data_IF_790258513148
#
_entry.id   IF_790258513148
#
_cell.length_a   1.000
_cell.length_b   1.000
_cell.length_c   1.000
_cell.angle_alpha   90.00
_cell.angle_beta   90.00
_cell.angle_gamma   90.00
#
_symmetry.space_group_name_H-M   'P 1'
#
loop_
_entity.id
_entity.type
_entity.pdbx_description
1 polymer ?
#
# COMPACT_ATOMS: atom_id res chain seq x y z
N UNK A 1 -32.55 34.80 15.68
CA UNK A 1 -31.94 33.59 15.07
C UNK A 1 -30.93 34.63 13.68
N UNK A 2 -29.51 34.85 14.19
CA UNK A 2 -28.48 34.72 13.22
C UNK A 2 -27.60 35.02 14.22
N UNK A 3 -27.30 33.79 13.71
CA UNK A 3 -25.65 33.62 14.36
C UNK A 3 -24.85 32.06 13.54
N UNK A 4 -25.29 31.98 12.43
CA UNK A 4 -24.81 31.26 11.46
C UNK A 4 -23.31 31.17 10.40
N UNK A 5 -23.91 32.41 10.30
CA UNK A 5 -22.67 32.98 9.01
C UNK A 5 -21.01 33.23 9.00
N UNK A 6 -21.06 33.64 10.78
CA UNK A 6 -19.59 33.61 11.12
C UNK A 6 -18.56 32.57 10.92
N UNK A 7 -19.36 31.22 11.62
CA UNK A 7 -18.73 30.32 11.70
C UNK A 7 -17.93 29.77 9.80
N UNK A 8 -18.75 30.04 8.69
CA UNK A 8 -18.45 29.47 7.17
C UNK A 8 -17.42 30.50 6.85
N UNK A 9 -17.27 31.74 7.33
CA UNK A 9 -16.48 32.65 7.34
C UNK A 9 -15.07 32.18 7.61
N UNK A 10 -14.99 31.84 9.08
CA UNK A 10 -14.14 31.28 9.30
C UNK A 10 -13.27 29.79 8.69
N UNK A 11 -14.23 29.06 8.54
CA UNK A 11 -13.90 27.83 7.48
C UNK A 11 -13.57 28.50 6.00
N UNK A 12 -13.77 29.65 5.65
CA UNK A 12 -13.04 29.62 3.96
C UNK A 12 -11.64 30.33 4.53
N UNK A 13 -11.75 30.93 5.05
CA UNK A 13 -10.37 31.87 5.38
C UNK A 13 -9.21 30.66 5.57
N UNK A 14 -9.50 29.93 6.70
CA UNK A 14 -8.29 28.79 6.59
C UNK A 14 -8.42 28.12 5.54
N UNK A 15 -9.09 28.14 4.03
CA UNK A 15 -8.63 27.00 3.09
C UNK A 15 -8.05 27.84 2.41
N UNK A 16 -8.10 29.10 2.24
CA UNK A 16 -7.29 30.36 1.38
C UNK A 16 -6.11 30.46 2.14
N UNK A 17 -5.44 30.75 2.63
CA UNK A 17 -4.39 30.10 3.29
C UNK A 17 -3.47 29.82 3.41
N UNK A 18 -3.90 27.83 2.90
CA UNK A 18 -3.22 26.27 2.44
C UNK A 18 -3.29 26.85 0.97
N UNK A 19 -3.69 27.37 0.10
CA UNK A 19 -3.20 27.51 -1.44
C UNK A 19 -2.24 28.67 -1.56
N UNK A 20 -2.15 29.81 -0.74
CA UNK A 20 -1.06 30.68 -0.69
C UNK A 20 -0.06 30.42 -0.45
N UNK A 21 0.42 29.11 -0.05
CA UNK A 21 1.91 28.91 0.48
C UNK A 21 2.59 27.35 -0.62
N UNK A 22 1.90 27.21 -1.87
CA UNK A 22 2.41 26.64 -2.81
C UNK A 22 2.69 27.66 -4.04
N UNK A 23 2.38 28.79 -3.97
CA UNK A 23 2.90 29.80 -4.87
C UNK A 23 4.13 31.07 -4.46
N UNK A 24 5.50 30.62 -4.22
CA UNK A 24 6.55 31.30 -4.54
C UNK A 24 7.74 30.71 -4.27
N UNK A 25 8.42 31.23 -5.58
CA UNK A 25 9.99 30.72 -5.92
C UNK A 25 9.37 31.81 -7.45
N UNK A 26 9.97 33.05 -7.42
CA UNK A 26 10.46 33.72 -8.34
C UNK A 26 12.45 33.60 -8.34
N UNK A 27 12.51 33.19 -9.30
CA UNK A 27 13.95 34.00 -10.02
C UNK A 27 13.98 33.86 -11.19
N UNK A 28 14.21 35.34 -11.35
CA UNK A 28 14.47 35.99 -13.08
C UNK A 28 16.24 35.31 -13.09
N UNK A 29 16.41 35.31 -14.56
CA UNK A 29 16.79 36.78 -15.91
C UNK A 29 17.17 35.96 -16.99
N UNK A 30 16.79 36.61 -18.03
CA UNK A 30 17.46 36.64 -19.75
C UNK A 30 18.25 35.45 -20.28
N UNK A 31 18.00 35.44 -21.94
CA UNK A 31 17.87 36.14 -22.67
C UNK A 31 17.34 35.63 -23.98
N UNK A 32 17.35 36.81 -25.15
CA UNK A 32 16.97 36.50 -26.52
C UNK A 32 17.62 35.94 -27.09
N UNK A 33 17.18 34.39 -28.27
CA UNK A 33 16.83 34.62 -29.67
C UNK A 33 16.55 34.10 -30.21
N UNK A 34 15.99 34.90 -31.29
CA UNK A 34 15.63 33.78 -32.69
C UNK A 34 16.30 33.11 -33.32
N UNK A 35 16.12 31.78 -33.75
CA UNK A 35 16.45 31.95 -35.22
C UNK A 35 15.83 30.50 -35.36
N UNK A 36 15.15 30.65 -37.15
CA UNK A 36 14.44 29.42 -38.16
C UNK A 36 15.81 28.27 -38.67
N UNK A 37 14.91 27.51 -38.59
CA UNK A 37 15.55 26.35 -40.13
C UNK A 37 14.47 25.73 -40.58
N UNK A 38 14.47 25.74 -41.52
CA UNK A 38 13.87 25.13 -42.75
C UNK A 38 14.13 24.32 -43.26
N UNK A 39 13.21 23.36 -44.19
CA UNK A 39 13.46 22.30 -44.56
C UNK A 39 14.09 20.90 -44.70
N UNK A 40 14.09 19.84 -45.04
CA UNK A 40 12.80 19.39 -46.23
C UNK A 40 12.56 17.80 -45.83
N UNK A 41 11.54 17.04 -45.81
CA UNK A 41 11.28 16.51 -46.72
C UNK A 41 11.40 15.01 -46.72
N UNK A 42 10.45 13.56 -47.30
CA UNK A 42 10.72 12.51 -47.73
C UNK A 42 11.11 11.29 -46.86
N UNK A 43 10.80 10.40 -46.68
CA UNK A 43 9.84 9.56 -47.45
C UNK A 43 9.08 8.05 -46.71
N UNK A 44 7.92 7.20 -46.88
CA UNK A 44 7.56 6.35 -46.01
C UNK A 44 8.80 5.10 -46.06
N UNK A 45 8.28 4.11 -45.22
CA UNK A 45 8.97 2.90 -45.08
C UNK A 45 9.51 1.69 -43.76
N UNK A 46 9.19 0.85 -44.09
CA UNK A 46 9.01 -0.46 -43.20
C UNK A 46 9.12 -0.50 -41.86
N UNK A 47 8.30 -1.25 -41.57
CA UNK A 47 7.91 -2.66 -40.33
C UNK A 47 9.14 -3.27 -39.77
N UNK A 48 9.70 -2.81 -38.46
CA UNK A 48 11.11 -3.73 -37.88
C UNK A 48 10.55 -4.45 -36.41
N UNK A 49 9.67 -4.97 -36.58
CA UNK A 49 9.66 -6.26 -35.41
C UNK A 49 10.95 -6.50 -35.21
N UNK A 50 10.94 -6.06 -33.70
CA UNK A 50 12.25 -6.85 -33.00
C UNK A 50 11.99 -8.08 -32.01
N UNK A 51 12.80 -9.24 -31.90
CA UNK A 51 12.54 -10.47 -31.63
C UNK A 51 12.74 -10.23 -30.21
N UNK A 52 11.68 -11.08 -29.67
CA UNK A 52 11.36 -11.15 -27.89
C UNK A 52 12.29 -12.95 -27.88
N UNK A 53 13.54 -12.62 -26.99
CA UNK A 53 14.34 -14.21 -26.85
C UNK A 53 13.42 -14.89 -26.25
N UNK A 54 13.15 -15.85 -26.75
CA UNK A 54 12.51 -17.30 -25.63
C UNK A 54 13.96 -17.80 -25.31
N UNK A 55 13.75 -17.98 -24.06
CA UNK A 55 14.45 -18.18 -22.99
C UNK A 55 13.94 -19.93 -22.95
N UNK A 56 14.56 -20.87 -23.31
CA UNK A 56 14.63 -22.28 -23.59
C UNK A 56 14.30 -23.14 -22.22
N UNK A 57 13.22 -23.20 -21.57
CA UNK A 57 12.15 -24.47 -20.98
C UNK A 57 12.78 -25.45 -21.14
N UNK A 58 13.34 -26.41 -21.39
CA UNK A 58 13.47 -27.67 -20.78
C UNK A 58 12.76 -28.07 -19.81
N UNK A 59 11.39 -28.41 -20.52
CA UNK A 59 10.60 -29.48 -19.61
C UNK A 59 10.75 -30.81 -20.88
N UNK A 60 11.22 -31.66 -20.85
CA UNK A 60 11.07 -33.19 -21.19
C UNK A 60 9.85 -33.50 -20.65
N UNK A 61 8.32 -33.37 -22.19
CA UNK A 61 7.46 -34.33 -21.92
C UNK A 61 7.16 -34.61 -23.20
N UNK A 62 8.09 -35.82 -23.43
CA UNK A 62 7.25 -37.12 -24.04
C UNK A 62 5.60 -37.53 -24.21
N UNK A 63 5.72 -36.72 -25.51
CA UNK A 63 4.36 -37.35 -26.25
C UNK A 63 3.76 -36.29 -26.95
N UNK A 64 4.25 -36.63 -28.83
CA UNK A 64 4.07 -35.95 -29.98
C UNK A 64 2.16 -35.88 -29.83
N UNK A 65 1.73 -34.60 -29.71
CA UNK A 65 0.25 -34.23 -30.36
C UNK A 65 0.32 -32.43 -30.68
N UNK A 66 0.18 -32.07 -31.79
CA UNK A 66 -0.14 -31.09 -32.25
C UNK A 66 -1.23 -30.33 -31.77
N UNK A 67 -1.38 -29.98 -30.55
CA UNK A 67 -2.45 -29.53 -30.10
C UNK A 67 -2.68 -27.97 -30.43
N UNK A 68 -3.29 -27.83 -31.76
CA UNK A 68 -4.14 -26.18 -32.26
C UNK A 68 -5.80 -26.32 -31.79
N UNK A 69 -5.75 -25.10 -31.21
CA UNK A 69 -7.04 -24.04 -31.11
C UNK A 69 -6.88 -24.39 -29.53
N UNK A 70 -6.61 -23.90 -28.44
CA UNK A 70 -6.84 -23.63 -27.08
C UNK A 70 -7.71 -22.36 -27.12
N UNK A 71 -8.83 -22.89 -26.84
CA UNK A 71 -10.05 -21.96 -26.89
C UNK A 71 -10.17 -21.06 -25.70
N UNK A 72 -11.08 -19.45 -25.37
CA UNK A 72 -10.79 -18.63 -24.52
C UNK A 72 -11.27 -19.90 -22.94
N UNK A 73 -11.89 -20.86 -23.14
CA UNK A 73 -12.83 -21.31 -22.14
C UNK A 73 -11.80 -22.46 -21.58
N UNK A 74 -10.72 -23.34 -22.34
CA UNK A 74 -9.65 -23.76 -21.91
C UNK A 74 -8.82 -23.25 -21.14
N UNK A 75 -8.55 -22.02 -22.02
CA UNK A 75 -7.49 -21.10 -20.40
C UNK A 75 -8.16 -20.46 -19.64
N UNK A 76 -9.32 -20.42 -19.45
CA UNK A 76 -10.48 -19.49 -18.32
C UNK A 76 -10.48 -20.94 -17.28
N UNK A 77 -10.62 -22.25 -17.88
CA UNK A 77 -10.86 -23.24 -16.81
C UNK A 77 -9.00 -23.76 -16.49
N UNK A 78 -7.89 -23.28 -17.03
CA UNK A 78 -7.09 -23.86 -16.77
C UNK A 78 -6.81 -22.51 -15.26
N UNK A 79 -6.80 -21.38 -16.01
CA UNK A 79 -6.84 -19.88 -15.15
C UNK A 79 -7.87 -20.06 -13.93
N UNK A 80 -9.19 -20.78 -13.61
CA UNK A 80 -9.67 -21.51 -13.14
C UNK A 80 -8.71 -22.85 -11.87
N UNK A 81 -8.61 -23.30 -12.57
CA UNK A 81 -8.18 -24.35 -12.15
C UNK A 81 -6.86 -24.17 -11.25
N UNK A 82 -5.69 -23.48 -12.03
CA UNK A 82 -4.93 -23.01 -11.05
C UNK A 82 -5.04 -22.05 -10.04
N UNK A 83 -6.80 -21.70 -9.72
CA UNK A 83 -6.81 -20.95 -9.14
C UNK A 83 -7.03 -22.22 -7.55
N UNK A 84 -7.40 -23.32 -7.79
CA UNK A 84 -8.00 -24.82 -7.08
C UNK A 84 -6.33 -25.39 -6.40
N UNK A 85 -5.53 -24.95 -6.24
CA UNK A 85 -4.14 -25.38 -5.81
C UNK A 85 -3.59 -24.24 -4.98
N UNK A 86 -3.62 -23.28 -4.54
CA UNK A 86 -3.27 -22.05 -3.80
C UNK A 86 -3.76 -23.02 -2.24
N UNK A 87 -2.33 -23.93 -2.57
CA UNK A 87 -1.87 -24.46 -0.77
C UNK A 87 -1.99 -22.62 -0.23
N UNK A 88 -3.10 -22.04 0.63
CA UNK A 88 -3.15 -21.27 0.60
C UNK A 88 -2.22 -20.57 2.04
N UNK A 89 -1.06 -20.13 1.76
CA UNK A 89 -0.20 -18.96 2.64
C UNK A 89 -0.91 -18.62 3.44
N UNK A 90 -1.06 -18.18 4.47
CA UNK A 90 -1.75 -17.13 5.07
C UNK A 90 -1.38 -15.82 4.40
N UNK A 91 -2.25 -14.71 4.74
CA UNK A 91 -2.32 -13.43 3.55
C UNK A 91 -2.00 -12.15 5.04
N UNK A 92 -1.19 -11.21 4.46
CA UNK A 92 -1.17 -10.60 5.40
C UNK A 92 -1.55 -8.75 4.52
N UNK A 93 -2.42 -8.06 4.76
CA UNK A 93 -3.02 -6.62 3.82
C UNK A 93 -2.34 -5.64 5.28
N UNK A 94 -1.53 -4.97 4.59
CA UNK A 94 -0.73 -3.91 4.72
C UNK A 94 -1.53 -2.01 4.61
N UNK A 95 -1.89 -1.98 5.12
CA UNK A 95 -2.62 -0.35 5.16
C UNK A 95 -2.24 0.83 5.53
N UNK A 96 -1.69 1.83 5.00
CA UNK A 96 -1.06 3.03 5.30
C UNK A 96 -0.97 3.98 4.44
N UNK A 97 -0.06 5.30 5.02
CA UNK A 97 0.17 6.41 4.10
C UNK A 97 1.39 6.99 3.88
N UNK A 98 1.76 7.96 3.53
CA UNK A 98 3.25 8.16 2.87
C UNK A 98 4.15 7.69 3.80
N UNK A 99 4.57 7.46 4.79
CA UNK A 99 5.29 6.73 5.23
C UNK A 99 5.53 5.45 4.79
N UNK A 100 4.67 4.35 4.81
CA UNK A 100 4.73 3.13 4.42
C UNK A 100 4.93 3.08 2.72
N UNK A 101 4.48 4.15 2.05
CA UNK A 101 4.70 4.38 0.54
C UNK A 101 6.44 4.43 0.50
N UNK A 102 7.00 5.22 1.49
CA UNK A 102 8.52 5.49 1.73
C UNK A 102 9.40 4.18 2.04
N UNK A 103 10.42 4.51 2.38
CA UNK A 103 11.58 3.32 2.77
C UNK A 103 10.87 2.38 3.57
N UNK A 104 10.30 3.33 4.64
CA UNK A 104 9.57 2.42 5.69
C UNK A 104 8.76 1.30 5.21
N UNK A 105 7.70 1.61 4.91
CA UNK A 105 6.83 0.41 4.71
C UNK A 105 7.36 -0.71 3.18
N UNK A 106 8.96 -0.28 2.45
CA UNK A 106 9.31 -0.95 1.66
C UNK A 106 9.88 -2.39 2.90
N UNK A 107 10.68 -1.39 3.85
CA UNK A 107 11.58 -2.37 4.89
C UNK A 107 10.85 -3.17 5.58
N UNK A 108 9.27 -2.72 5.85
CA UNK A 108 8.36 -3.84 6.80
C UNK A 108 8.30 -4.62 6.32
N UNK A 109 7.71 -4.53 4.94
CA UNK A 109 7.43 -5.43 4.08
C UNK A 109 8.09 -6.67 3.98
N UNK A 110 9.27 -6.07 3.65
CA UNK A 110 10.45 -7.17 3.74
C UNK A 110 10.64 -8.41 4.87
N UNK A 111 10.63 -7.33 5.90
CA UNK A 111 10.81 -7.88 7.28
C UNK A 111 9.81 -9.14 7.60
N UNK A 112 8.35 -8.29 7.15
CA UNK A 112 7.17 -9.95 7.25
C UNK A 112 7.50 -11.01 6.40
N UNK A 113 8.28 -10.49 5.51
CA UNK A 113 8.29 -11.60 4.14
C UNK A 113 9.36 -12.20 4.61
N UNK A 114 10.33 -11.99 4.93
CA UNK A 114 11.40 -12.91 6.12
C UNK A 114 11.18 -13.65 6.48
N UNK A 115 9.42 -14.08 7.35
CA UNK A 115 9.18 -15.25 7.68
C UNK A 115 9.04 -16.13 6.89
N UNK A 116 8.84 -15.93 5.49
CA UNK A 116 8.27 -17.35 4.56
C UNK A 116 7.19 -18.35 4.62
N UNK A 117 6.08 -17.17 5.47
CA UNK A 117 4.88 -17.80 5.67
C UNK A 117 4.01 -17.44 4.93
N UNK A 118 3.70 -15.97 4.73
CA UNK A 118 2.55 -15.09 4.56
C UNK A 118 3.00 -14.56 2.65
N UNK A 119 1.74 -14.66 2.31
CA UNK A 119 1.31 -13.45 0.79
C UNK A 119 0.96 -12.35 1.64
N UNK A 120 1.96 -11.25 0.16
CA UNK A 120 1.43 -9.71 1.21
C UNK A 120 1.00 -9.08 0.37
N UNK A 121 -0.27 -7.99 1.04
CA UNK A 121 -0.39 -7.15 -0.30
C UNK A 121 -0.40 -5.84 0.84
N UNK A 122 0.02 -4.53 0.28
CA UNK A 122 0.62 -3.33 1.07
C UNK A 122 0.11 -2.41 -0.04
N UNK A 123 -1.04 -1.67 0.97
CA UNK A 123 -1.95 -0.34 0.21
C UNK A 123 -1.45 0.77 1.15
N UNK A 124 -0.75 1.73 -0.06
CA UNK A 124 -0.09 2.70 0.46
C UNK A 124 -0.79 4.40 0.12
N UNK A 125 -0.96 4.89 0.60
CA UNK A 125 -2.00 6.40 0.00
C UNK A 125 -1.11 7.85 1.10
N UNK A 126 -0.85 8.36 0.38
CA UNK A 126 -0.38 9.45 0.68
C UNK A 126 -0.96 9.91 1.33
N UNK A 127 -0.94 10.84 2.78
CA UNK A 127 -1.66 11.59 3.84
C UNK A 127 -3.06 10.25 4.12
N UNK A 128 -3.13 9.48 3.61
CA UNK A 128 -3.83 9.01 4.35
C UNK A 128 -4.19 8.74 5.99
N UNK A 129 -5.75 8.58 6.18
CA UNK A 129 -5.98 8.63 7.62
C UNK A 129 -7.39 7.54 7.55
N UNK A 130 -7.53 6.95 8.32
CA UNK A 130 -8.74 5.61 8.23
C UNK A 130 -10.01 6.63 7.66
N UNK A 131 -10.66 7.27 7.03
CA UNK A 131 -11.30 7.87 6.60
C UNK A 131 -11.03 7.69 5.30
N UNK A 132 -9.84 7.70 4.86
CA UNK A 132 -9.27 7.77 3.02
C UNK A 132 -9.50 6.04 2.66
N UNK A 133 -9.55 5.14 3.92
CA UNK A 133 -9.73 3.75 3.55
C UNK A 133 -11.85 3.38 3.58
N UNK A 134 -12.43 4.04 4.22
CA UNK A 134 -13.32 3.86 3.87
C UNK A 134 -14.53 4.55 2.95
N UNK A 135 -13.77 5.43 2.16
CA UNK A 135 -14.67 5.80 1.18
C UNK A 135 -14.14 5.25 -0.10
N UNK A 136 -14.46 5.36 -1.34
CA UNK A 136 -13.27 5.07 -2.68
C UNK A 136 -11.85 5.48 -2.59
N UNK A 137 -10.86 4.99 -2.63
CA UNK A 137 -9.61 5.07 -2.44
C UNK A 137 -9.05 5.89 -3.61
N UNK A 138 -8.64 7.21 -3.22
CA UNK A 138 -8.46 7.61 -4.13
C UNK A 138 -7.16 8.52 -4.00
N UNK A 139 -6.31 8.83 -4.64
CA UNK A 139 -4.71 9.55 -4.79
C UNK A 139 -4.98 11.13 -4.82
N UNK A 140 -5.05 11.63 -3.65
CA UNK A 140 -5.61 12.62 -2.96
C UNK A 140 -4.69 14.09 -2.83
N UNK A 141 -3.65 13.41 -2.16
CA UNK A 141 -2.38 13.54 -1.84
C UNK A 141 -1.41 14.38 -2.89
N UNK A 142 -0.74 13.03 -2.62
CA UNK A 142 0.71 12.75 -2.68
C UNK A 142 0.95 11.82 -3.44
N UNK A 143 0.53 11.15 -4.14
CA UNK A 143 0.78 9.36 -4.59
C UNK A 143 0.32 8.48 -3.77
N UNK A 144 0.24 7.18 -4.04
CA UNK A 144 0.15 6.02 -3.71
C UNK A 144 1.16 4.92 -4.10
N UNK A 145 1.38 3.43 -3.99
CA UNK A 145 1.68 2.63 -4.26
C UNK A 145 0.91 1.42 -3.21
N UNK A 146 0.68 -0.05 -4.14
CA UNK A 146 0.30 -1.35 -3.94
C UNK A 146 1.13 -1.82 -4.54
N UNK A 147 1.55 -2.59 -3.43
CA UNK A 147 3.21 -3.69 -3.01
C UNK A 147 2.64 -5.16 -2.96
N UNK A 148 3.22 -5.87 -3.46
CA UNK A 148 2.90 -7.14 -3.44
C UNK A 148 4.27 -8.07 -3.23
N UNK A 149 4.06 -9.39 -2.74
CA UNK A 149 5.30 -10.21 -2.49
C UNK A 149 4.53 -11.69 -2.20
N UNK A 150 4.54 -12.31 -2.32
CA UNK A 150 3.73 -14.09 -2.31
C UNK A 150 5.24 -14.55 -1.86
N UNK A 151 4.30 -16.27 -0.64
CA UNK A 151 5.59 -16.80 -0.42
C UNK A 151 6.84 -17.53 -0.84
N UNK A 152 7.15 -17.70 -0.56
CA UNK A 152 8.71 -18.34 -0.67
C UNK A 152 9.48 -17.48 -2.52
N UNK A 153 8.76 -16.21 -2.76
CA UNK A 153 9.45 -14.80 -3.29
C UNK A 153 10.66 -14.54 -2.85
N UNK A 154 11.76 -14.78 -3.83
CA UNK A 154 13.00 -14.00 -3.93
C UNK A 154 12.97 -12.59 -3.74
N UNK A 155 13.02 -11.60 -2.90
CA UNK A 155 13.02 -10.55 -2.84
C UNK A 155 14.45 -9.87 -3.14
N UNK A 156 14.83 -9.59 -3.93
CA UNK A 156 16.56 -9.39 -4.49
C UNK A 156 17.02 -7.82 -4.31
N UNK A 157 15.89 -6.45 -5.12
CA UNK A 157 16.27 -5.15 -4.60
C UNK A 157 15.29 -5.16 -3.93
N UNK A 158 13.42 -5.02 -4.46
CA UNK A 158 12.54 -3.80 -3.95
C UNK A 158 11.88 -5.16 -4.05
N UNK A 159 10.49 -5.11 -3.36
CA UNK A 159 9.35 -5.59 -3.50
C UNK A 159 8.18 -5.03 -4.57
N UNK A 160 7.80 -5.78 -5.29
CA UNK A 160 6.80 -5.83 -6.50
C UNK A 160 5.69 -4.81 -6.07
N UNK A 161 5.56 -4.31 -7.11
CA UNK A 161 4.51 -2.81 -6.94
C UNK A 161 3.81 -3.33 -8.63
N UNK A 162 2.78 -3.13 -7.95
CA UNK A 162 1.29 -3.99 -8.86
C UNK A 162 1.15 -2.73 -9.49
N UNK A 163 0.81 -1.18 -8.73
CA UNK A 163 -0.25 -0.34 -8.83
C UNK A 163 1.17 0.96 -8.14
N UNK A 164 1.25 2.09 -8.65
CA UNK A 164 1.70 2.87 -8.29
C UNK A 164 1.33 4.65 -8.95
N UNK A 165 1.13 5.65 -7.97
CA UNK A 165 1.72 7.24 -8.52
C UNK A 165 2.54 7.76 -8.20
N UNK A 166 2.96 8.68 -8.33
CA UNK A 166 4.17 9.13 -7.47
C UNK A 166 3.78 10.79 -7.14
N UNK A 167 2.62 11.05 -8.16
CA UNK A 167 2.08 12.21 -7.77
C UNK A 167 0.33 12.49 -7.85
N UNK A 168 0.03 13.82 -6.83
CA UNK A 168 -1.35 13.93 -7.06
C UNK A 168 -2.14 13.69 -8.24
N UNK A 169 -2.80 12.76 -8.34
CA UNK A 169 -4.27 12.41 -9.29
C UNK A 169 -5.01 12.39 -9.30
N UNK A 170 -5.60 12.15 -8.10
CA UNK A 170 -7.27 12.21 -7.66
C UNK A 170 -8.06 10.73 -8.23
N UNK A 171 -7.09 9.85 -9.24
CA UNK A 171 -7.47 8.65 -9.53
C UNK A 171 -8.44 7.54 -8.53
N UNK A 172 -8.89 6.89 -9.07
CA UNK A 172 -8.75 6.06 -8.10
C UNK A 172 -8.15 4.88 -8.03
N UNK A 173 -7.72 4.35 -6.74
CA UNK A 173 -6.41 3.21 -6.76
C UNK A 173 -7.05 1.94 -6.48
N UNK A 174 -6.39 0.92 -6.99
CA UNK A 174 -7.07 -0.14 -7.10
C UNK A 174 -8.14 -0.38 -7.60
N UNK A 175 -7.70 -0.32 -9.02
CA UNK A 175 -8.55 -0.47 -10.45
C UNK A 175 -9.14 -1.61 -10.42
N UNK A 176 -9.06 -2.69 -10.29
CA UNK A 176 -9.34 -4.21 -10.24
C UNK A 176 -9.93 -4.42 -9.11
N UNK A 177 -9.84 -3.48 -8.29
CA UNK A 177 -10.80 -3.67 -6.87
C UNK A 177 -12.11 -2.69 -6.53
N UNK A 178 -12.52 -2.46 -7.63
CA UNK A 178 -13.23 -0.69 -7.56
C UNK A 178 -12.62 0.28 -6.42
N UNK A 179 -11.59 0.34 -6.47
CA UNK A 179 -11.08 1.44 -5.59
C UNK A 179 -11.59 1.11 -4.25
N UNK A 180 -11.68 0.00 -3.56
CA UNK A 180 -13.03 -0.16 -2.18
C UNK A 180 -12.04 -0.97 -1.43
N UNK A 181 -11.73 -0.75 -0.37
CA UNK A 181 -10.83 -1.65 0.89
C UNK A 181 -12.04 -3.42 0.72
N UNK A 182 -13.04 -2.60 1.20
CA UNK A 182 -13.96 -4.28 1.00
C UNK A 182 -13.74 -5.35 0.05
N UNK A 183 -13.11 -4.99 -1.35
CA UNK A 183 -13.10 -5.99 -2.42
C UNK A 183 -11.54 -6.51 -2.01
N UNK A 184 -10.56 -5.48 -2.09
CA UNK A 184 -9.50 -6.01 -1.33
C UNK A 184 -9.10 -6.78 -0.04
N UNK A 185 -10.04 -6.60 1.20
CA UNK A 185 -10.48 -7.98 2.04
C UNK A 185 -10.44 -8.92 1.57
N UNK A 186 -12.02 -9.02 0.72
CA UNK A 186 -12.96 -9.91 0.22
C UNK A 186 -12.08 -10.37 -0.66
N UNK A 187 -11.19 -10.39 -1.50
CA UNK A 187 -10.41 -11.17 -2.64
C UNK A 187 -8.77 -11.88 -1.82
N UNK A 188 -8.50 -10.84 -1.11
CA UNK A 188 -7.18 -11.51 -0.10
C UNK A 188 -7.52 -12.57 0.90
N UNK A 189 -8.30 -12.34 1.88
CA UNK A 189 -9.41 -12.60 2.95
C UNK A 189 -7.97 -13.04 3.88
N UNK A 190 -7.46 -11.68 3.64
CA UNK A 190 -6.33 -11.82 4.86
C UNK A 190 -6.74 -12.21 6.32
N UNK A 191 -5.53 -12.97 7.19
CA UNK A 191 -5.60 -13.40 8.21
C UNK A 191 -4.85 -12.46 9.11
N UNK A 192 -4.29 -11.60 8.35
CA UNK A 192 -3.66 -10.33 9.35
C UNK A 192 -3.69 -8.95 8.81
N UNK A 193 -4.51 -7.81 9.28
CA UNK A 193 -4.52 -6.57 8.77
C UNK A 193 -3.73 -5.78 9.28
N UNK A 194 -2.66 -5.21 8.94
CA UNK A 194 -1.77 -4.39 9.43
C UNK A 194 -2.07 -2.79 9.25
N UNK A 195 -2.27 -2.17 10.14
CA UNK A 195 -2.87 -0.48 10.21
C UNK A 195 -1.61 0.06 10.54
N UNK A 196 -0.71 1.30 9.49
CA UNK A 196 -0.07 1.96 9.99
C UNK A 196 -0.15 3.55 9.54
N UNK A 197 -0.84 4.06 9.78
CA UNK A 197 -1.94 5.30 9.82
C UNK A 197 -1.02 6.29 10.47
N UNK A 198 -0.14 6.85 10.26
CA UNK A 198 0.79 8.13 11.08
C UNK A 198 -0.63 9.48 11.15
N UNK A 199 -1.26 9.84 10.15
CA UNK A 199 -2.13 10.70 9.98
C UNK A 199 -3.71 10.48 10.70
N UNK A 200 -3.44 9.51 11.88
CA UNK A 200 -4.59 9.59 12.86
C UNK A 200 -5.57 10.78 13.82
N UNK A 201 -5.94 11.81 12.97
CA UNK A 201 -6.76 12.78 13.43
C UNK A 201 -8.03 13.01 12.66
N UNK A 202 -8.06 12.21 12.46
CA UNK A 202 -10.03 11.78 11.41
C UNK A 202 -10.13 10.96 12.33
N UNK A 203 -11.30 10.58 13.01
CA UNK A 203 -11.95 9.52 13.44
C UNK A 203 -13.31 8.75 12.71
N UNK A 204 -12.36 8.30 11.99
CA UNK A 204 -12.72 6.97 11.31
C UNK A 204 -12.56 5.46 11.62
N UNK A 205 -11.95 5.48 12.75
CA UNK A 205 -10.54 4.15 12.87
C UNK A 205 -11.74 3.02 13.23
N UNK A 206 -13.14 3.00 13.78
CA UNK A 206 -14.06 2.00 14.32
C UNK A 206 -14.95 1.18 12.84
N UNK A 207 -15.31 2.09 11.86
CA UNK A 207 -15.89 2.02 10.49
C UNK A 207 -14.45 1.58 9.71
N UNK A 208 -13.29 1.74 9.77
CA UNK A 208 -12.32 1.07 8.83
C UNK A 208 -12.13 -0.62 9.20
N UNK A 209 -12.46 -0.42 10.81
CA UNK A 209 -12.27 -1.84 11.35
C UNK A 209 -13.89 -2.77 10.96
N UNK A 210 -15.28 -1.90 10.96
CA UNK A 210 -15.98 -2.88 10.42
C UNK A 210 -16.07 -3.39 9.32
N UNK A 211 -15.40 -2.40 8.47
CA UNK A 211 -15.29 -2.71 6.80
C UNK A 211 -14.49 -4.16 6.64
N UNK A 212 -12.84 -4.03 7.51
CA UNK A 212 -12.31 -5.17 7.33
C UNK A 212 -12.83 -6.20 8.01
N UNK A 213 -13.73 -6.52 9.35
CA UNK A 213 -14.50 -7.53 10.08
C UNK A 213 -15.84 -7.77 9.62
N UNK A 214 -16.29 -7.24 8.26
CA UNK A 214 -17.83 -6.90 7.79
C UNK A 214 -17.32 -7.92 6.47
N UNK A 215 -16.50 -8.11 5.73
CA UNK A 215 -15.55 -9.39 4.98
C UNK A 215 -15.02 -10.30 5.22
N UNK A 216 -14.03 -9.97 6.71
CA UNK A 216 -13.07 -11.32 7.01
C UNK A 216 -13.84 -10.97 8.70
N UNK A 217 -14.41 -11.56 9.14
CA UNK A 217 -14.70 -11.40 10.27
C UNK A 217 -13.40 -11.82 11.44
N UNK A 218 -12.64 -12.99 10.91
CA UNK A 218 -11.31 -13.58 11.90
C UNK A 218 -10.21 -12.64 11.61
N UNK A 219 -9.92 -11.78 10.72
CA UNK A 219 -9.14 -10.98 10.59
C UNK A 219 -8.27 -10.70 11.62
N UNK A 220 -7.29 -11.30 12.26
CA UNK A 220 -6.32 -10.22 13.61
C UNK A 220 -6.19 -8.92 12.92
N UNK A 221 -5.88 -7.93 13.55
CA UNK A 221 -6.18 -6.04 13.27
C UNK A 221 -4.82 -5.94 14.07
N UNK A 222 -3.67 -5.41 13.53
CA UNK A 222 -2.36 -5.07 14.42
C UNK A 222 -2.41 -3.85 14.06
N UNK A 223 -2.27 -3.03 14.88
CA UNK A 223 -2.24 -1.48 14.63
C UNK A 223 -1.21 -0.64 15.01
N UNK A 224 -0.31 -0.20 14.27
CA UNK A 224 0.83 0.42 14.27
C UNK A 224 0.69 1.94 14.72
N UNK A 225 0.61 2.32 15.96
CA UNK A 225 0.85 3.50 16.52
C UNK A 225 1.30 4.76 15.89
N UNK A 226 1.04 6.27 15.75
CA UNK A 226 1.91 7.03 15.32
C UNK A 226 3.60 7.37 16.12
N UNK A 227 4.17 7.70 15.13
CA UNK A 227 5.57 7.99 15.58
C UNK A 227 5.13 9.60 16.31
N UNK A 228 6.20 9.96 17.09
CA UNK A 228 6.59 10.98 18.07
C UNK A 228 6.12 12.03 17.15
N UNK A 229 4.99 12.97 17.23
CA UNK A 229 4.78 14.18 16.66
C UNK A 229 3.92 15.23 17.67
N UNK A 230 3.75 16.42 16.98
CA UNK A 230 2.26 17.07 17.28
C UNK A 230 1.10 16.40 17.62
N UNK A 231 0.35 17.25 18.71
CA UNK A 231 -0.28 15.87 19.38
C UNK A 231 -0.79 14.78 19.39
N UNK A 232 0.34 13.93 19.49
CA UNK A 232 0.53 12.63 19.86
C UNK A 232 -0.37 12.01 20.37
N UNK A 233 -0.81 12.44 22.09
CA UNK A 233 -1.75 12.19 22.81
C UNK A 233 -3.01 11.85 22.94
N UNK A 234 -3.46 13.13 21.92
CA UNK A 234 -4.72 12.89 21.13
C UNK A 234 -5.23 11.96 20.16
N UNK A 235 -3.96 12.04 19.42
CA UNK A 235 -4.02 10.82 18.42
C UNK A 235 -3.65 9.22 19.13
N UNK A 236 -2.81 8.86 19.83
CA UNK A 236 -3.09 7.80 20.87
C UNK A 236 -4.33 7.75 21.51
N UNK A 237 -5.18 8.47 22.46
CA UNK A 237 -5.66 8.56 22.76
C UNK A 237 -7.02 7.97 21.90
N UNK A 238 -7.29 8.51 20.64
CA UNK A 238 -8.54 8.17 19.53
C UNK A 238 -8.33 5.99 19.15
N UNK A 239 -6.54 5.88 19.41
CA UNK A 239 -6.32 4.49 18.37
C UNK A 239 -6.65 3.90 19.57
N UNK A 240 -6.16 3.98 20.74
CA UNK A 240 -6.21 3.01 22.32
C UNK A 240 -7.85 3.07 23.14
N UNK A 241 -8.64 3.79 22.62
CA UNK A 241 -9.79 3.56 22.18
C UNK A 241 -10.53 2.26 21.81
N UNK A 242 -10.50 2.58 20.25
CA UNK A 242 -10.97 1.64 19.32
C UNK A 242 -10.07 0.13 19.55
N UNK A 243 -8.74 -0.07 19.82
CA UNK A 243 -7.92 -0.85 20.17
C UNK A 243 -8.96 -1.61 21.61
N UNK A 244 -8.94 -0.79 22.51
CA UNK A 244 -9.34 -1.68 23.33
C UNK A 244 -10.80 -2.06 23.39
N UNK A 245 -11.59 -1.52 23.00
CA UNK A 245 -13.15 -1.84 22.33
C UNK A 245 -13.13 -2.96 21.78
N UNK A 246 -12.37 -3.28 20.45
CA UNK A 246 -12.15 -4.93 19.89
C UNK A 246 -10.98 -5.33 20.49
N UNK A 247 -10.08 -5.75 20.78
CA UNK A 247 -9.60 -6.23 21.62
C UNK A 247 -8.72 -6.24 20.46
N UNK A 248 -7.96 -5.42 19.68
CA UNK A 248 -7.04 -5.48 19.03
C UNK A 248 -5.44 -5.46 19.37
N UNK A 249 -4.36 -6.36 18.87
CA UNK A 249 -3.26 -5.95 19.30
C UNK A 249 -2.46 -4.44 18.47
N UNK A 250 -1.94 -3.88 19.56
CA UNK A 250 -1.69 -2.75 19.49
C UNK A 250 0.48 -2.47 19.32
N UNK A 251 0.72 -2.03 18.56
CA UNK A 251 2.31 -1.10 18.44
C UNK A 251 2.60 0.06 18.75
N UNK A 252 3.26 0.17 19.56
CA UNK A 252 3.56 1.68 20.19
C UNK A 252 5.24 1.93 19.00
N UNK A 253 4.77 3.16 18.28
CA UNK A 253 5.76 3.38 17.54
C UNK A 253 6.89 4.74 18.15
N UNK A 254 6.24 5.62 18.78
CA UNK A 254 6.46 7.01 19.35
C UNK A 254 8.05 7.16 20.19
N UNK A 255 8.21 5.86 20.44
CA UNK A 255 9.34 5.69 21.14
C UNK A 255 10.86 4.80 20.27
N UNK A 256 10.37 4.75 19.10
CA UNK A 256 11.34 4.06 18.56
C UNK A 256 12.33 5.47 17.37
N UNK A 257 11.87 6.47 17.11
CA UNK A 257 11.76 6.89 16.31
C UNK A 257 12.16 8.37 17.05
N UNK A 258 12.66 9.37 16.81
CA UNK A 258 13.05 10.51 17.73
C UNK A 258 11.78 11.99 17.34
N UNK A 259 11.52 12.70 17.73
CA UNK A 259 10.60 13.99 17.15
C UNK A 259 10.59 14.19 15.70
N UNK A 260 9.63 13.88 15.29
CA UNK A 260 9.82 14.81 13.88
C UNK A 260 9.40 16.22 14.12
N UNK A 261 10.40 16.84 13.83
CA UNK A 261 10.62 18.50 13.92
C UNK A 261 9.43 18.66 12.48
N UNK A 262 8.76 19.80 12.74
CA UNK A 262 8.00 19.91 11.38
C UNK A 262 8.23 20.61 10.19
N UNK A 263 9.72 19.76 9.51
CA UNK A 263 10.79 19.64 8.33
C UNK A 263 10.94 18.62 8.36
N UNK A 264 10.55 17.41 9.13
CA UNK A 264 10.98 16.04 8.49
C UNK A 264 9.59 15.20 7.74
N UNK A 265 9.15 15.75 7.08
CA UNK A 265 8.07 15.13 6.53
C UNK A 265 7.93 13.47 6.24
N UNK A 266 9.09 13.16 6.52
CA UNK A 266 9.64 11.55 6.04
C UNK A 266 10.97 11.34 6.15
N UNK A 267 10.93 9.66 7.09
CA UNK A 267 12.38 9.18 7.32
C UNK A 267 12.64 8.28 6.01
N UNK A 268 13.97 8.49 6.09
CA UNK A 268 14.69 7.75 4.87
C UNK A 268 15.99 6.90 5.46
N UNK A 269 16.65 6.09 4.84
CA UNK A 269 18.15 5.75 5.02
C UNK A 269 17.64 4.41 6.29
N UNK A 270 18.69 4.65 7.20
CA UNK A 270 18.99 3.87 8.69
C UNK A 270 17.87 3.71 9.59
N UNK A 271 17.40 5.47 9.47
CA UNK A 271 15.97 5.43 10.26
C UNK A 271 15.08 4.59 9.72
N UNK A 272 14.68 5.02 8.73
CA UNK A 272 13.35 4.09 7.54
C UNK A 272 13.60 2.92 8.33
N UNK A 273 14.84 2.20 8.16
CA UNK A 273 15.11 0.57 8.30
C UNK A 273 14.67 0.05 9.90
N UNK A 274 15.47 0.92 10.62
CA UNK A 274 15.84 1.08 12.31
C UNK A 274 14.16 0.95 12.85
N UNK A 275 13.30 2.06 12.42
CA UNK A 275 11.84 2.15 12.72
C UNK A 275 10.73 1.00 12.19
N UNK A 276 10.95 -0.02 10.93
CA UNK A 276 10.60 -0.98 10.27
C UNK A 276 11.23 -2.00 11.07
N UNK A 277 12.01 -2.58 11.70
CA UNK A 277 13.08 -3.48 12.34
C UNK A 277 11.85 -3.60 13.51
N UNK A 278 12.36 -2.09 14.30
CA UNK A 278 12.09 -2.46 15.56
C UNK A 278 9.95 -2.50 16.04
N UNK A 279 9.37 -1.62 15.30
CA UNK A 279 8.03 -2.02 14.73
C UNK A 279 7.53 -3.67 14.54
N UNK A 280 8.57 -4.23 13.19
CA UNK A 280 8.56 -5.75 12.95
C UNK A 280 8.45 -6.40 14.67
N UNK A 281 9.85 -6.41 15.13
CA UNK A 281 9.97 -6.84 16.50
C UNK A 281 9.15 -7.23 17.20
N UNK A 282 7.84 -5.97 17.72
CA UNK A 282 7.15 -6.34 18.50
C UNK A 282 5.59 -6.47 17.89
N UNK A 283 5.57 -6.87 16.69
CA UNK A 283 4.54 -7.34 16.51
C UNK A 283 4.82 -8.86 16.12
N UNK A 284 6.18 -9.28 15.68
CA UNK A 284 6.80 -10.49 15.22
C UNK A 284 6.06 -11.72 16.12
N UNK A 285 6.21 -11.47 17.70
CA UNK A 285 5.35 -12.55 18.21
C UNK A 285 3.91 -12.99 17.65
N UNK A 286 3.08 -12.00 17.29
CA UNK A 286 1.75 -12.58 16.63
C UNK A 286 1.79 -12.93 15.14
N UNK A 287 3.01 -12.72 14.53
CA UNK A 287 2.83 -13.18 13.31
C UNK A 287 3.45 -14.81 13.44
N UNK A 288 4.42 -14.56 14.37
CA UNK A 288 5.05 -15.81 14.18
C UNK A 288 3.96 -16.97 15.10
N UNK A 289 2.87 -16.80 15.26
CA UNK A 289 1.66 -17.88 15.77
C UNK A 289 1.20 -18.30 14.97
N UNK A 290 1.06 -17.90 13.48
CA UNK A 290 0.52 -18.48 12.29
C UNK A 290 1.74 -20.21 11.84
N UNK A 291 2.93 -19.75 12.34
CA UNK A 291 3.82 -20.48 11.75
C UNK A 291 3.77 -21.89 12.84
N UNK A 292 3.53 -22.00 14.09
CA UNK A 292 3.42 -23.06 14.76
C UNK A 292 2.09 -23.60 14.70
N UNK A 293 0.76 -22.77 14.31
CA UNK A 293 -0.56 -23.53 13.62
C UNK A 293 -0.33 -24.14 12.44
N UNK A 294 0.49 -23.52 11.15
CA UNK A 294 0.60 -24.40 10.56
C UNK A 294 1.50 -25.72 10.63
N UNK A 295 2.71 -25.81 11.16
CA UNK A 295 2.96 -26.96 12.07
C UNK A 295 2.54 -27.71 12.82
N UNK A 296 2.09 -26.83 13.70
CA UNK A 296 0.92 -27.98 14.62
C UNK A 296 -0.07 -28.90 13.73
N UNK A 297 -0.43 -28.63 12.56
CA UNK A 297 -1.81 -29.23 11.98
C UNK A 297 -1.00 -30.40 11.34
N UNK A 298 0.41 -30.33 11.03
CA UNK A 298 0.61 -31.10 10.39
C UNK A 298 0.44 -32.85 10.65
N UNK A 299 0.52 -32.93 12.08
CA UNK A 299 0.74 -33.92 12.74
C UNK A 299 -0.97 -35.00 13.24
N UNK A 300 -1.36 -35.41 12.13
CA UNK A 300 -1.95 -35.84 12.67
C UNK A 300 -2.21 -36.95 11.46
N UNK A 301 -1.21 -38.02 11.63
CA UNK A 301 -1.11 -39.81 10.88
C UNK A 301 -1.14 -40.36 11.68
#
# INVERSE_FOLDING_TARGET
>A
MKKNNLFNLILLISFAYFISSCGNTNSSNNDKSEQDIVGNEIELGEEMVEEIDTVDYKASVDMGTEVSNINDETVSQLRKKITITKSSSPSVLILGDSHLMGQFGENLHKNIHSLNIFDIMSISIGGAGSATYIYPLKNSCCGYSIRESLKDEEIIDRVRRVEQCNYKSDEIVGKEYDGRLSNFVKEIMPEVVVIALGNNFNNSHQNLIDIIHGENPNSEIIWIGPMKRENLDKRIRAIDRVVKDNSLFFVRSDDVIGSDTLTTAHFFGSEAKRWADAVFERMRPVLESYENELQGSTIQL
#
